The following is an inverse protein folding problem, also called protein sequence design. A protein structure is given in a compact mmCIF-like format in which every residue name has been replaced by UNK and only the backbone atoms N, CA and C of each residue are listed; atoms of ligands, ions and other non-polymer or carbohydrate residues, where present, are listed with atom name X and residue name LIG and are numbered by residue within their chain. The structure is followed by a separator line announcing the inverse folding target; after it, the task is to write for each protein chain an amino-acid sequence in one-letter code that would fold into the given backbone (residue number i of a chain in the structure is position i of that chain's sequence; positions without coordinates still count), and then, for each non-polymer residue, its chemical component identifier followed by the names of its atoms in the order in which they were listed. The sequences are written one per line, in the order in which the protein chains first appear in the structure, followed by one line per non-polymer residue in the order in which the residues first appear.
data_IF_819588807939
#
_entry.id   IF_819588807939
#
_cell.length_a   1.000
_cell.length_b   1.000
_cell.length_c   1.000
_cell.angle_alpha   90.00
_cell.angle_beta   90.00
_cell.angle_gamma   90.00
#
_symmetry.space_group_name_H-M   'P 1'
#
loop_
_entity.id
_entity.type
_entity.pdbx_description
1 polymer ?
#
# COMPACT_ATOMS: atom_id res chain seq x y z
N UNK A 1 1.32 -6.08 -30.12
CA UNK A 1 1.49 -6.61 -28.27
C UNK A 1 0.81 -5.94 -27.48
N UNK A 2 0.22 -6.76 -26.92
CA UNK A 2 -0.37 -6.20 -25.78
C UNK A 2 -0.14 -5.19 -25.40
N UNK A 3 -0.62 -3.90 -24.56
CA UNK A 3 -0.52 -2.57 -24.23
C UNK A 3 -0.53 -2.87 -22.40
N UNK A 4 0.45 -3.05 -21.92
CA UNK A 4 0.24 -3.06 -20.52
C UNK A 4 -0.66 -1.83 -19.94
N UNK A 5 -2.09 -2.41 -19.26
CA UNK A 5 -2.64 -1.29 -18.48
C UNK A 5 -2.27 -0.37 -17.49
N UNK A 6 -2.56 1.20 -17.65
CA UNK A 6 -1.95 1.81 -16.72
C UNK A 6 -2.02 1.50 -15.54
N UNK A 7 -1.34 1.93 -14.75
CA UNK A 7 -1.51 1.77 -12.61
C UNK A 7 -2.35 2.11 -12.59
N UNK A 8 -3.15 3.00 -12.80
CA UNK A 8 -4.01 3.53 -12.30
C UNK A 8 -5.44 2.35 -12.61
N UNK A 9 -5.56 2.01 -13.32
CA UNK A 9 -6.36 1.06 -14.15
C UNK A 9 -6.37 -0.21 -13.07
N UNK A 10 -5.19 -0.51 -12.20
CA UNK A 10 -5.75 -1.70 -11.34
C UNK A 10 -6.04 -1.32 -10.26
N UNK A 11 -6.26 -0.17 -9.87
CA UNK A 11 -7.36 -0.02 -8.85
C UNK A 11 -8.52 -0.47 -8.81
N UNK A 12 -8.93 -0.32 -10.00
CA UNK A 12 -10.25 -0.66 -10.33
C UNK A 12 -10.72 -1.85 -9.79
N UNK A 13 -9.54 -3.22 -9.35
CA UNK A 13 -10.10 -4.17 -9.16
C UNK A 13 -10.75 -4.44 -7.30
N UNK A 14 -10.47 -3.13 -6.66
CA UNK A 14 -11.30 -3.17 -5.66
C UNK A 14 -13.24 -2.63 -5.94
N UNK A 15 -13.14 -1.69 -7.03
CA UNK A 15 -14.67 -1.57 -7.41
C UNK A 15 -15.62 -2.96 -7.99
N UNK A 16 -14.80 -3.68 -8.46
CA UNK A 16 -15.09 -4.92 -9.19
C UNK A 16 -15.22 -6.02 -8.18
N UNK A 17 -14.50 -6.13 -6.98
CA UNK A 17 -14.95 -6.78 -5.94
C UNK A 17 -16.00 -6.47 -4.61
N UNK A 18 -16.08 -5.21 -4.58
CA UNK A 18 -17.49 -4.69 -4.11
C UNK A 18 -18.44 -5.11 -5.10
N UNK A 19 -18.38 -5.30 -6.22
CA UNK A 19 -19.78 -5.02 -7.13
C UNK A 19 -20.10 -6.84 -7.10
N UNK A 20 -19.07 -7.75 -7.94
CA UNK A 20 -19.23 -8.95 -7.43
C UNK A 20 -19.78 -9.63 -6.49
N UNK A 21 -18.93 -9.59 -5.37
CA UNK A 21 -18.99 -9.96 -4.05
C UNK A 21 -19.51 -8.86 -2.84
N UNK A 22 -20.26 -8.68 -2.63
CA UNK A 22 -20.78 -7.05 -1.93
C UNK A 22 -20.72 -7.72 -0.43
N UNK A 23 -21.07 -8.75 -0.34
CA UNK A 23 -21.11 -9.28 1.15
C UNK A 23 -19.54 -10.08 1.91
N UNK A 24 -18.92 -10.30 0.53
CA UNK A 24 -17.66 -10.65 1.33
C UNK A 24 -17.09 -9.71 1.66
N UNK A 25 -16.87 -8.36 0.24
CA UNK A 25 -16.25 -7.34 0.67
C UNK A 25 -16.67 -6.22 1.35
N UNK A 26 -17.89 -6.21 1.83
CA UNK A 26 -18.50 -5.44 3.56
C UNK A 26 -17.51 -6.65 4.55
N UNK A 27 -17.62 -7.51 4.65
CA UNK A 27 -16.75 -8.46 5.90
C UNK A 27 -15.28 -8.01 5.53
N UNK A 28 -14.72 -8.54 4.86
CA UNK A 28 -13.21 -8.05 4.71
C UNK A 28 -12.80 -6.53 5.10
N UNK A 29 -14.18 -5.53 4.48
CA UNK A 29 -13.73 -3.85 4.95
C UNK A 29 -14.26 -3.78 6.54
N UNK A 30 -15.00 -4.68 6.80
CA UNK A 30 -15.29 -4.81 8.63
C UNK A 30 -14.45 -5.91 9.07
N UNK A 31 -13.39 -6.50 8.55
CA UNK A 31 -12.13 -7.11 9.47
C UNK A 31 -10.98 -5.74 9.49
N UNK A 32 -10.98 -5.34 8.34
CA UNK A 32 -9.72 -4.32 8.38
C UNK A 32 -9.49 -2.99 9.27
N UNK A 33 -10.99 -2.40 9.66
CA UNK A 33 -11.47 -1.87 10.19
C UNK A 33 -11.11 -2.14 11.98
N UNK A 34 -11.35 -3.34 12.37
CA UNK A 34 -10.87 -4.09 13.12
C UNK A 34 -9.98 -4.09 13.68
N UNK A 35 -8.99 -4.50 12.58
CA UNK A 35 -7.67 -4.33 12.56
C UNK A 35 -6.88 -3.25 12.88
N UNK A 36 -7.56 -2.42 12.22
CA UNK A 36 -6.64 -0.95 12.55
C UNK A 36 -7.14 -0.10 13.70
N UNK A 37 -8.42 -0.36 14.47
CA UNK A 37 -8.66 0.28 14.88
C UNK A 37 -9.14 -0.10 16.18
N UNK A 38 -8.96 -1.43 16.74
CA UNK A 38 -9.27 -1.75 18.08
C UNK A 38 -8.42 -3.14 18.54
N UNK A 39 -7.27 -3.04 17.38
CA UNK A 39 -6.28 -4.29 17.71
C UNK A 39 -5.24 -3.71 18.71
N UNK A 40 -5.07 -2.86 18.83
CA UNK A 40 -3.83 -1.92 19.09
C UNK A 40 -3.50 -1.08 18.83
N UNK A 41 -2.40 -0.28 20.20
CA UNK A 41 -1.88 0.77 20.31
C UNK A 41 -1.46 1.60 19.00
N UNK A 42 -0.96 1.03 17.80
CA UNK A 42 -0.52 1.63 17.08
C UNK A 42 -0.94 2.87 16.26
N UNK A 43 -0.49 3.75 16.71
CA UNK A 43 -1.48 4.97 15.59
C UNK A 43 -1.17 4.91 14.03
N UNK A 44 -2.26 5.40 13.64
CA UNK A 44 -2.53 5.68 12.09
C UNK A 44 -1.58 5.62 11.33
N UNK A 45 -0.19 6.42 11.49
CA UNK A 45 0.22 6.72 9.98
C UNK A 45 1.47 5.85 10.54
N UNK A 46 1.76 5.12 11.73
CA UNK A 46 2.91 4.19 11.73
C UNK A 46 2.09 3.00 11.18
N UNK A 47 0.43 2.77 11.49
CA UNK A 47 -0.10 1.45 10.94
C UNK A 47 0.41 1.34 9.12
N UNK A 48 -0.37 2.54 8.43
CA UNK A 48 0.01 2.53 7.15
C UNK A 48 1.34 2.90 6.41
N UNK A 49 2.57 3.38 7.52
CA UNK A 49 3.89 3.00 6.67
C UNK A 49 4.41 1.82 7.18
N UNK A 50 3.85 0.95 8.59
CA UNK A 50 4.31 -0.82 8.09
C UNK A 50 3.70 -0.67 6.80
N UNK A 51 2.62 -1.28 6.49
CA UNK A 51 2.04 -1.46 5.34
C UNK A 51 2.65 -1.05 4.23
N UNK A 52 3.43 -0.12 3.82
CA UNK A 52 4.16 0.42 2.81
C UNK A 52 5.26 -0.31 2.68
N UNK A 53 5.85 -0.79 3.90
CA UNK A 53 6.99 -1.31 4.17
C UNK A 53 6.76 -2.86 3.45
N UNK A 54 5.95 -3.45 3.86
CA UNK A 54 5.37 -4.95 3.75
C UNK A 54 4.86 -4.92 2.67
N UNK A 55 4.53 -3.87 1.67
CA UNK A 55 3.48 -4.09 0.60
C UNK A 55 5.10 -3.80 -0.21
N UNK A 56 5.50 -2.95 -0.08
CA UNK A 56 6.98 -3.56 -0.76
C UNK A 56 7.97 -4.61 -0.88
N UNK A 57 7.98 -5.30 0.75
CA UNK A 57 8.68 -5.97 0.96
C UNK A 57 8.18 -7.56 0.30
N UNK A 58 6.87 -7.71 -0.23
CA UNK A 58 6.35 -8.81 -0.46
C UNK A 58 6.03 -8.53 -2.24
N UNK A 59 6.42 -7.13 -2.80
CA UNK A 59 6.31 -6.83 -4.20
C UNK A 59 5.04 -6.57 -4.77
N UNK A 60 3.86 -6.17 -3.89
CA UNK A 60 2.62 -5.97 -4.18
C UNK A 60 2.61 -4.60 -5.08
N UNK A 61 2.85 -4.22 -5.85
CA UNK A 61 2.89 -2.86 -6.80
C UNK A 61 1.03 -1.92 -5.95
N UNK A 62 0.45 -2.97 -6.55
CA UNK A 62 -1.05 -2.57 -6.75
C UNK A 62 -1.24 -1.54 -4.80
N UNK A 63 -0.46 -2.67 -3.98
CA UNK A 63 -1.27 -2.61 -2.64
C UNK A 63 0.24 -1.44 -1.92
N UNK A 64 1.41 -1.39 -2.58
CA UNK A 64 2.26 -0.71 -2.17
C UNK A 64 1.83 1.22 -2.51
N UNK A 65 1.15 1.31 -3.99
CA UNK A 65 0.47 2.60 -4.29
C UNK A 65 -0.73 2.67 -3.42
N UNK A 66 -1.17 1.84 -2.40
CA UNK A 66 -2.63 2.23 -2.23
C UNK A 66 -1.92 2.31 -1.01
N UNK A 67 -1.04 1.88 -0.22
CA UNK A 67 -0.77 2.10 1.20
C UNK A 67 0.00 3.42 1.46
N UNK A 68 0.80 3.70 0.26
CA UNK A 68 1.45 4.77 0.38
C UNK A 68 0.66 6.20 0.18
N UNK A 69 -0.72 6.12 -0.71
CA UNK A 69 -1.59 7.20 -0.75
C UNK A 69 -2.50 7.28 0.62
N UNK A 70 -2.83 5.89 1.41
CA UNK A 70 -3.36 5.87 3.10
C UNK A 70 -1.89 6.46 3.92
N UNK A 71 -0.67 6.03 3.78
CA UNK A 71 0.22 7.00 4.81
C UNK A 71 0.24 8.10 4.84
N UNK A 72 0.24 9.16 3.22
CA UNK A 72 0.08 10.42 3.16
C UNK A 72 -1.29 11.36 3.91
N UNK A 73 -2.72 10.08 3.63
CA UNK A 73 -3.62 10.76 3.94
C UNK A 73 -3.26 10.45 5.66
N UNK A 74 -2.71 9.71 6.16
CA UNK A 74 -2.34 9.71 7.79
C UNK A 74 -1.32 10.81 8.29
N UNK A 75 -1.05 11.07 7.23
CA UNK A 75 -0.18 12.32 8.11
C UNK A 75 1.32 11.99 7.50
N UNK A 76 1.23 11.04 7.19
CA UNK A 76 3.22 10.95 6.68
C UNK A 76 4.00 11.69 5.96
N UNK A 77 5.17 12.21 6.22
CA UNK A 77 5.62 13.38 5.38
C UNK A 77 6.36 12.73 4.30
N UNK A 78 7.13 12.86 3.45
CA UNK A 78 7.48 12.17 1.70
C UNK A 78 8.91 11.90 2.51
N UNK A 79 9.34 12.45 3.48
CA UNK A 79 10.55 11.75 4.50
C UNK A 79 10.55 10.74 4.99
N UNK A 80 9.36 10.46 5.69
CA UNK A 80 8.87 9.25 6.36
C UNK A 80 8.82 8.18 5.18
N UNK A 81 7.64 8.12 4.35
CA UNK A 81 7.53 7.35 3.38
C UNK A 81 9.19 7.06 2.96
N UNK A 82 10.12 8.05 2.09
CA UNK A 82 11.54 7.72 2.10
C UNK A 82 12.27 6.76 2.52
N UNK A 83 12.02 7.01 3.98
CA UNK A 83 12.77 6.22 4.69
C UNK A 83 11.85 4.76 4.99
N UNK A 84 10.76 4.81 5.27
CA UNK A 84 10.27 3.68 5.21
C UNK A 84 10.83 2.74 4.13
N UNK A 85 10.98 2.85 3.13
CA UNK A 85 11.18 2.64 2.07
C UNK A 85 12.96 1.92 1.88
N UNK A 86 13.54 2.92 2.58
CA UNK A 86 14.78 3.16 2.10
C UNK A 86 15.27 1.85 2.96
N UNK A 87 14.50 1.38 4.40
CA UNK A 87 14.51 0.62 5.44
C UNK A 87 14.81 -0.73 4.57
N UNK A 88 13.90 -1.20 3.90
CA UNK A 88 13.88 -2.35 2.76
C UNK A 88 15.34 -2.81 2.08
N UNK A 89 16.20 -1.74 1.84
CA UNK A 89 17.66 -2.08 1.08
C UNK A 89 18.18 -3.09 1.91
N UNK A 90 18.36 -3.25 3.06
CA UNK A 90 19.40 -3.85 3.95
C UNK A 90 18.19 -5.39 4.30
N UNK A 91 17.13 -5.12 4.89
CA UNK A 91 15.99 -6.37 4.98
C UNK A 91 15.53 -7.23 3.92
N UNK A 92 15.24 -6.65 3.06
CA UNK A 92 14.49 -7.31 1.64
C UNK A 92 15.69 -7.36 0.22
N UNK A 93 16.59 -6.96 0.46
CA UNK A 93 17.58 -6.55 -0.92
C UNK A 93 17.12 -5.55 -2.01
N UNK A 94 18.26 -5.17 -2.38
CA UNK A 94 18.66 -4.01 -3.51
C UNK A 94 17.39 -3.96 -4.33
N UNK A 95 17.04 -5.43 -5.43
CA UNK A 95 16.02 -5.48 -6.13
C UNK A 95 15.20 -5.11 -5.84
N UNK A 96 14.61 -5.57 -4.69
CA UNK A 96 13.17 -5.61 -3.99
C UNK A 96 12.73 -4.06 -3.66
N UNK A 97 14.00 -3.02 -2.82
CA UNK A 97 14.21 -1.82 -2.40
C UNK A 97 13.60 -0.65 -3.85
N UNK A 98 14.75 -1.10 -4.75
CA UNK A 98 14.30 -0.29 -6.33
C UNK A 98 13.09 -0.95 -6.74
N UNK A 99 12.57 -1.64 -6.99
CA UNK A 99 11.17 -1.99 -7.78
C UNK A 99 10.18 -1.23 -6.91
N UNK A 100 10.63 -1.07 -5.39
CA UNK A 100 9.61 -0.48 -4.67
C UNK A 100 9.49 1.32 -4.73
N UNK A 101 10.66 1.70 -4.60
CA UNK A 101 11.27 3.23 -5.01
C UNK A 101 10.84 3.43 -6.08
N UNK A 102 10.64 2.51 -7.78
CA UNK A 102 10.02 2.67 -8.45
C UNK A 102 8.70 3.19 -8.45
N UNK A 103 8.35 2.60 -7.90
CA UNK A 103 6.50 2.75 -7.64
C UNK A 103 6.47 4.37 -6.82
N UNK A 104 7.10 4.66 -5.91
CA UNK A 104 6.92 5.55 -5.43
C UNK A 104 7.23 7.09 -6.02
N UNK A 105 8.28 6.68 -6.79
CA UNK A 105 8.51 8.09 -7.55
C UNK A 105 7.71 8.13 -8.98
N UNK A 106 6.88 7.13 -9.16
CA UNK A 106 6.22 7.27 -10.21
C UNK A 106 4.95 7.84 -9.75
N UNK A 107 4.32 7.98 -8.63
CA UNK A 107 2.98 8.21 -8.16
C UNK A 107 3.30 9.61 -8.15
N UNK A 108 1.77 10.15 -8.41
CA UNK A 108 1.96 11.70 -8.13
C UNK A 108 1.54 12.31 -6.74
N UNK A 109 2.22 13.23 -5.81
CA UNK A 109 1.89 13.23 -4.86
C UNK A 109 0.46 14.72 -4.75
#
# INVERSE_FOLDING_TARGET
MYGRKPMKDLHKPFTFFKKDFPDIYAGHEALGKQIHEKAGPLPEKVRWLIKVAVSGATRHQLALETHIAKAREAGASEDEVRQTLLLLLQTAGFPTFMEAYAVYKNMKK
#
